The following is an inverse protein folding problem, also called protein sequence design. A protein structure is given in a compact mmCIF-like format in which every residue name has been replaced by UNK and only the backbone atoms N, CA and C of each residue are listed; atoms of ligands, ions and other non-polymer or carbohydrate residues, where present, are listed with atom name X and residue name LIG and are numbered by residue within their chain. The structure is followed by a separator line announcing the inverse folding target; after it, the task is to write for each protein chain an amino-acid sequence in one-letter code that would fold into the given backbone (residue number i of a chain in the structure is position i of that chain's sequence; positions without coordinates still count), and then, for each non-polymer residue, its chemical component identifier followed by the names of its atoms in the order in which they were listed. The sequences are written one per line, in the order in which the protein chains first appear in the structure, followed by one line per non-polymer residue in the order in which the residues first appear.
data_IF_205277970222
#
_entry.id   IF_205277970222
#
_cell.length_a   1.000
_cell.length_b   1.000
_cell.length_c   1.000
_cell.angle_alpha   90.00
_cell.angle_beta   90.00
_cell.angle_gamma   90.00
#
_symmetry.space_group_name_H-M   'P 1'
#
loop_
_entity.id
_entity.type
_entity.pdbx_description
1 polymer ?
#
# COMPACT_ATOMS: atom_id res chain seq x y z
N UNK A 1 -18.83 0.24 -13.58
CA UNK A 1 -18.54 1.54 -13.39
C UNK A 1 -17.17 1.83 -13.19
N UNK A 2 -16.30 2.16 -14.23
CA UNK A 2 -14.90 1.98 -13.74
C UNK A 2 -14.33 3.44 -13.21
N UNK A 3 -13.59 3.19 -11.84
CA UNK A 3 -12.88 4.46 -11.35
C UNK A 3 -12.13 5.55 -12.56
N UNK A 4 -13.35 6.80 -11.99
CA UNK A 4 -12.29 7.81 -13.28
C UNK A 4 -10.86 8.33 -12.07
N UNK A 5 -9.79 7.85 -13.09
CA UNK A 5 -8.87 7.87 -12.08
C UNK A 5 -8.44 8.79 -11.55
N UNK A 6 -8.73 10.38 -12.28
CA UNK A 6 -8.27 12.23 -12.27
C UNK A 6 -9.45 12.08 -11.41
N UNK A 7 -10.29 11.98 -11.34
CA UNK A 7 -11.08 12.29 -10.33
C UNK A 7 -10.27 11.90 -8.54
N UNK A 8 -10.17 10.59 -8.88
CA UNK A 8 -9.21 9.93 -7.19
C UNK A 8 -8.00 11.02 -7.12
N UNK A 9 -7.27 10.81 -8.55
CA UNK A 9 -5.90 11.95 -7.97
C UNK A 9 -6.51 13.14 -7.67
N UNK A 10 -7.06 14.14 -8.20
CA UNK A 10 -7.83 15.78 -7.42
C UNK A 10 -8.23 14.98 -6.05
N UNK A 11 -8.72 14.16 -5.33
CA UNK A 11 -9.49 13.92 -4.20
C UNK A 11 -8.28 13.50 -3.23
N UNK A 12 -7.01 13.37 -3.93
CA UNK A 12 -5.68 12.63 -3.02
C UNK A 12 -5.53 14.05 -2.76
N UNK A 13 -4.81 14.65 -4.59
CA UNK A 13 -4.16 16.24 -4.27
C UNK A 13 -4.84 16.67 -3.31
N UNK A 14 -6.42 17.50 -3.33
CA UNK A 14 -7.06 18.19 -2.47
C UNK A 14 -6.60 17.94 -0.41
N UNK A 15 -6.93 16.17 -0.37
CA UNK A 15 -6.63 16.03 0.86
C UNK A 15 -5.12 16.26 1.75
N UNK A 16 -4.19 15.86 0.32
CA UNK A 16 -2.97 16.00 0.90
C UNK A 16 -2.01 17.72 0.89
N UNK A 17 -2.70 18.37 0.29
CA UNK A 17 -2.59 20.22 -0.01
C UNK A 17 -3.18 20.68 0.76
N UNK A 18 -4.36 20.41 1.14
CA UNK A 18 -5.33 21.38 1.64
C UNK A 18 -6.26 20.84 2.94
N UNK A 19 -5.80 19.00 3.09
CA UNK A 19 -6.80 18.67 4.03
C UNK A 19 -8.55 18.44 3.66
N UNK A 20 -8.87 19.00 2.45
CA UNK A 20 -10.03 18.80 2.37
C UNK A 20 -10.56 17.27 1.69
N UNK A 21 -11.35 16.28 2.23
CA UNK A 21 -12.14 15.22 2.04
C UNK A 21 -13.19 15.26 1.17
N UNK A 22 -13.43 14.81 -0.35
CA UNK A 22 -14.09 14.56 -0.93
C UNK A 22 -15.38 13.35 -0.02
N UNK A 23 -16.54 13.48 -0.19
CA UNK A 23 -17.47 13.37 0.84
C UNK A 23 -18.19 12.06 0.47
N UNK A 24 -17.83 11.47 -0.91
CA UNK A 24 -17.48 10.02 -1.68
C UNK A 24 -15.96 9.46 -0.94
N UNK A 25 -15.59 9.81 -0.26
CA UNK A 25 -14.00 9.57 0.01
C UNK A 25 -14.37 7.98 0.64
N UNK A 26 -14.24 6.89 0.61
CA UNK A 26 -14.37 5.44 1.33
C UNK A 26 -14.07 5.74 2.66
N UNK A 27 -14.55 5.40 3.54
CA UNK A 27 -14.33 5.41 5.17
C UNK A 27 -12.73 4.94 5.09
N UNK A 28 -12.05 3.24 4.78
CA UNK A 28 -11.30 3.22 4.72
C UNK A 28 -9.77 4.23 4.41
N UNK A 29 -10.18 4.72 3.41
CA UNK A 29 -9.10 5.35 2.30
C UNK A 29 -9.16 6.78 3.39
N UNK A 30 -9.68 7.58 4.11
CA UNK A 30 -10.21 8.29 4.83
C UNK A 30 -8.93 7.79 5.89
N UNK A 31 -9.52 7.22 6.30
CA UNK A 31 -8.62 6.37 7.84
C UNK A 31 -7.02 6.23 7.75
N UNK A 32 -7.31 5.61 6.24
CA UNK A 32 -5.41 5.59 5.56
C UNK A 32 -4.83 6.85 5.66
N UNK A 33 -4.91 7.47 5.18
CA UNK A 33 -4.55 8.95 4.57
C UNK A 33 -4.92 9.81 5.80
N UNK A 34 -5.47 9.67 6.74
CA UNK A 34 -5.47 10.21 8.17
C UNK A 34 -3.93 10.09 9.09
N UNK A 35 -4.23 8.20 8.92
CA UNK A 35 -2.87 7.77 9.66
C UNK A 35 -1.92 8.10 9.29
N UNK A 36 -1.31 8.51 7.62
CA UNK A 36 0.02 8.88 7.13
C UNK A 36 0.52 9.95 8.01
N UNK A 37 -0.74 11.01 7.61
CA UNK A 37 -0.52 12.32 7.84
C UNK A 37 -0.44 12.59 9.41
N UNK A 38 -0.95 11.93 10.67
CA UNK A 38 -0.67 11.70 11.89
C UNK A 38 0.83 11.36 11.89
N UNK A 39 1.42 10.53 10.99
CA UNK A 39 2.53 9.97 11.77
C UNK A 39 3.66 10.69 10.72
N UNK A 40 3.62 12.22 9.60
CA UNK A 40 4.19 12.60 8.95
C UNK A 40 4.87 12.10 8.02
N UNK A 41 4.23 10.93 7.53
CA UNK A 41 4.56 10.14 6.54
C UNK A 41 5.15 11.29 4.81
N UNK A 42 6.22 11.09 5.05
CA UNK A 42 6.25 11.24 3.38
C UNK A 42 6.04 10.71 2.15
N UNK A 43 5.01 10.95 1.57
CA UNK A 43 4.13 10.34 0.69
C UNK A 43 4.78 10.20 -0.77
N UNK A 44 5.42 10.99 -0.78
CA UNK A 44 6.55 10.68 -1.63
C UNK A 44 8.26 9.89 -2.10
N UNK A 45 8.38 9.73 -0.64
CA UNK A 45 9.77 8.76 -0.22
C UNK A 45 9.88 7.69 -0.83
N UNK A 46 9.18 6.62 -1.56
CA UNK A 46 9.35 5.87 -2.26
C UNK A 46 9.45 4.33 -1.99
N UNK A 47 10.18 4.56 -0.82
CA UNK A 47 10.80 3.50 0.17
C UNK A 47 10.28 3.33 1.53
N UNK A 48 10.19 1.98 1.87
CA UNK A 48 10.29 2.09 3.11
C UNK A 48 11.02 1.92 3.81
N UNK A 49 11.51 2.08 5.28
CA UNK A 49 12.79 1.72 6.27
C UNK A 49 13.33 0.12 6.09
N UNK A 50 14.01 0.03 5.81
CA UNK A 50 15.10 -1.37 5.45
C UNK A 50 15.24 -1.39 7.19
N UNK A 51 14.76 -2.73 7.58
CA UNK A 51 15.22 -4.01 9.14
C UNK A 51 16.53 -4.38 8.58
N UNK A 52 17.28 -4.90 9.72
CA UNK A 52 18.11 -5.63 9.40
C UNK A 52 18.42 -6.75 9.06
N UNK A 53 19.28 -7.82 8.78
CA UNK A 53 19.21 -8.87 8.31
C UNK A 53 18.96 -10.13 8.84
N UNK A 54 19.14 -10.02 10.28
CA UNK A 54 18.86 -10.76 11.35
C UNK A 54 17.16 -10.77 11.59
N UNK A 55 16.76 -9.43 11.82
CA UNK A 55 15.79 -9.44 11.83
C UNK A 55 14.47 -9.68 10.81
N UNK A 56 15.35 -9.67 9.73
CA UNK A 56 14.61 -10.41 8.48
C UNK A 56 14.68 -11.67 8.39
N UNK A 57 15.67 -12.54 8.67
CA UNK A 57 15.89 -13.67 8.91
C UNK A 57 14.53 -14.63 9.89
N UNK A 58 14.72 -13.93 11.31
CA UNK A 58 13.53 -13.93 12.08
C UNK A 58 11.74 -13.80 11.58
N UNK A 59 11.94 -12.51 10.93
CA UNK A 59 10.32 -12.54 10.04
C UNK A 59 9.70 -13.81 9.17
N UNK A 60 11.06 -13.87 8.01
CA UNK A 60 11.04 -14.83 7.09
C UNK A 60 10.91 -16.47 7.89
N UNK A 61 11.74 -16.93 8.67
CA UNK A 61 11.31 -17.88 9.89
C UNK A 61 10.18 -18.15 10.07
N UNK A 62 9.66 -17.08 10.94
CA UNK A 62 8.49 -17.28 11.70
C UNK A 62 7.08 -16.94 10.27
N UNK A 63 6.90 -16.40 9.19
CA UNK A 63 6.34 -16.58 8.54
C UNK A 63 7.00 -17.84 7.52
N UNK A 64 7.38 -19.06 7.45
CA UNK A 64 7.56 -20.09 6.29
C UNK A 64 6.62 -20.59 5.96
N UNK A 65 5.83 -21.01 6.64
CA UNK A 65 4.69 -21.79 5.81
C UNK A 65 3.81 -20.90 5.38
N UNK A 66 3.40 -19.73 5.65
CA UNK A 66 2.56 -18.95 4.55
C UNK A 66 3.05 -18.61 3.13
N UNK A 67 4.73 -18.10 3.41
CA UNK A 67 5.43 -17.70 2.61
C UNK A 67 5.55 -19.38 1.45
N UNK A 68 5.79 -20.23 1.84
CA UNK A 68 6.20 -21.57 1.31
C UNK A 68 4.79 -22.00 0.21
N UNK A 69 3.49 -21.60 0.61
CA UNK A 69 2.15 -21.91 0.47
C UNK A 69 2.05 -20.50 -0.55
N UNK A 70 2.23 -19.91 -0.74
CA UNK A 70 1.92 -18.29 -1.52
C UNK A 70 2.83 -17.86 -2.42
N UNK A 71 4.13 -18.90 -2.58
CA UNK A 71 4.73 -18.09 -3.59
C UNK A 71 4.91 -19.26 -4.88
N UNK A 72 4.56 -20.74 -4.91
CA UNK A 72 4.02 -20.94 -6.41
C UNK A 72 2.56 -20.32 -6.56
N UNK A 73 1.87 -19.97 -6.05
CA UNK A 73 0.73 -19.14 -6.50
C UNK A 73 0.92 -18.05 -7.07
N UNK A 74 1.73 -17.17 -6.36
CA UNK A 74 1.70 -15.61 -6.74
C UNK A 74 3.08 -16.10 -8.28
N UNK A 75 3.77 -16.84 -8.29
CA UNK A 75 4.37 -17.77 -9.82
C UNK A 75 4.00 -17.95 -10.81
N UNK A 76 2.95 -18.36 -10.25
CA UNK A 76 1.78 -18.64 -11.60
C UNK A 76 0.84 -17.37 -11.88
N UNK A 77 0.47 -16.63 -11.12
CA UNK A 77 -0.29 -15.66 -11.26
C UNK A 77 0.77 -14.79 -12.57
N UNK A 78 2.07 -14.94 -11.79
CA UNK A 78 2.66 -13.45 -12.24
C UNK A 78 3.52 -13.93 -13.82
N UNK A 79 3.37 -15.01 -13.83
CA UNK A 79 3.24 -15.94 -15.74
C UNK A 79 2.16 -16.06 -16.38
N UNK A 80 1.30 -15.97 -15.99
CA UNK A 80 -0.37 -15.54 -16.71
C UNK A 80 -0.68 -14.11 -16.95
N UNK A 81 0.04 -13.27 -16.35
CA UNK A 81 -0.28 -11.85 -16.74
C UNK A 81 1.25 -11.76 -17.37
N UNK A 82 1.91 -12.37 -18.00
CA UNK A 82 3.22 -12.23 -18.61
C UNK A 82 2.90 -12.48 -20.02
N UNK A 83 2.00 -13.66 -19.85
CA UNK A 83 1.87 -14.26 -21.11
C UNK A 83 0.93 -13.69 -21.93
#
# INVERSE_FOLDING_TARGET
MEPDLNKLKENWTNFAEHGLLDSNTRPIIQRSWEYCKKINMDVNGGKGESIDARQLAQVLAENRELIKIAQPIMQNLYEIVLS
#
